data_IF_400448828786
#
_entry.id   IF_400448828786
#
_cell.length_a   1.000
_cell.length_b   1.000
_cell.length_c   1.000
_cell.angle_alpha   90.00
_cell.angle_beta   90.00
_cell.angle_gamma   90.00
#
_symmetry.space_group_name_H-M   'P 1'
#
loop_
_entity.id
_entity.type
_entity.pdbx_description
1 polymer ?
#
# COMPACT_ATOMS: atom_id res chain seq x y z
N UNK A 1 24.57 -23.41 -5.45
CA UNK A 1 24.96 -22.09 -5.79
C UNK A 1 23.67 -21.40 -4.06
N UNK A 2 24.25 -21.23 -3.36
CA UNK A 2 23.66 -20.90 -2.26
C UNK A 2 22.84 -19.68 -2.85
N UNK A 3 21.21 -19.58 -2.04
CA UNK A 3 20.87 -18.17 -3.03
C UNK A 3 20.91 -17.03 -2.85
N UNK A 4 21.61 -16.81 -1.37
CA UNK A 4 22.40 -15.64 -1.45
C UNK A 4 23.48 -15.16 -2.40
N UNK A 5 23.79 -15.51 -2.90
CA UNK A 5 25.35 -15.91 -3.70
C UNK A 5 24.87 -15.37 -4.97
N UNK A 6 23.34 -15.91 -5.67
CA UNK A 6 22.77 -15.44 -6.52
C UNK A 6 22.28 -13.73 -6.24
N UNK A 7 21.62 -13.74 -5.13
CA UNK A 7 21.42 -12.30 -5.15
C UNK A 7 22.91 -11.25 -4.76
N UNK A 8 23.57 -11.74 -4.13
CA UNK A 8 25.13 -11.21 -4.48
C UNK A 8 25.42 -10.55 -5.60
N UNK A 9 25.53 -11.29 -7.02
CA UNK A 9 25.93 -11.71 -8.40
C UNK A 9 24.88 -10.73 -8.45
N UNK A 10 23.56 -10.30 -8.44
CA UNK A 10 22.89 -9.81 -9.18
C UNK A 10 23.14 -8.15 -8.71
N UNK A 11 23.27 -8.15 -7.23
CA UNK A 11 23.62 -6.87 -6.90
C UNK A 11 25.04 -6.31 -7.16
N UNK A 12 25.70 -7.32 -7.15
CA UNK A 12 27.21 -6.75 -8.36
C UNK A 12 26.90 -6.63 -9.43
N UNK A 13 26.31 -6.86 -10.25
CA UNK A 13 25.84 -6.95 -12.06
C UNK A 13 25.44 -5.35 -12.00
N UNK A 14 24.13 -5.23 -10.85
CA UNK A 14 23.78 -4.07 -11.33
C UNK A 14 23.83 -2.82 -11.25
N UNK A 15 24.70 -2.92 -9.78
CA UNK A 15 25.99 -1.55 -9.34
C UNK A 15 26.61 -1.16 -10.02
N UNK A 16 27.63 -2.05 -11.12
CA UNK A 16 28.30 -1.80 -12.01
C UNK A 16 27.67 -1.98 -13.56
N UNK A 17 26.40 -2.05 -13.75
CA UNK A 17 25.62 -1.79 -14.77
C UNK A 17 25.13 -0.18 -14.13
N UNK A 18 24.73 0.43 -13.49
CA UNK A 18 23.86 1.52 -13.24
C UNK A 18 24.93 2.79 -13.53
N UNK A 19 25.89 2.85 -13.77
CA UNK A 19 27.04 4.24 -13.81
C UNK A 19 26.83 4.46 -15.40
N UNK A 20 25.94 3.24 -16.42
CA UNK A 20 25.68 3.39 -18.12
C UNK A 20 24.18 3.42 -18.12
N UNK A 21 23.72 4.86 -18.74
CA UNK A 21 22.30 4.68 -19.25
C UNK A 21 21.93 3.48 -19.98
N UNK A 22 23.64 3.14 -21.11
CA UNK A 22 22.63 2.26 -21.61
C UNK A 22 22.78 0.70 -21.42
N UNK A 23 22.96 0.14 -20.03
CA UNK A 23 22.72 -0.74 -19.38
C UNK A 23 21.60 -1.16 -18.23
N UNK A 24 20.73 0.71 -18.47
CA UNK A 24 19.70 0.58 -17.56
C UNK A 24 18.70 -0.97 -17.98
N UNK A 25 18.32 -1.31 -18.89
CA UNK A 25 18.01 -2.52 -18.87
C UNK A 25 17.97 -3.53 -18.82
N UNK A 26 19.74 -3.57 -18.20
CA UNK A 26 19.70 -5.03 -17.35
C UNK A 26 19.78 -4.84 -15.97
N UNK A 27 20.08 -3.46 -15.37
CA UNK A 27 19.27 -3.40 -14.21
C UNK A 27 17.63 -3.05 -13.92
N UNK A 28 17.41 -2.95 -14.99
CA UNK A 28 15.68 -3.15 -14.56
C UNK A 28 15.32 -5.14 -14.49
N UNK A 29 16.29 -5.52 -15.20
CA UNK A 29 16.06 -7.25 -15.05
C UNK A 29 16.76 -7.35 -14.14
N UNK A 30 17.86 -6.89 -13.43
CA UNK A 30 18.29 -7.38 -12.06
C UNK A 30 17.08 -7.48 -10.97
N UNK A 31 16.48 -5.91 -10.53
CA UNK A 31 15.56 -5.84 -9.78
C UNK A 31 14.40 -6.90 -10.19
N UNK A 32 14.12 -7.26 -11.11
CA UNK A 32 12.72 -8.39 -11.21
C UNK A 32 13.54 -9.74 -10.70
N UNK A 33 14.85 -10.08 -11.20
CA UNK A 33 15.59 -11.60 -10.68
C UNK A 33 15.60 -10.93 -9.17
N UNK A 34 16.19 -10.42 -8.48
CA UNK A 34 16.18 -10.21 -7.15
C UNK A 34 14.64 -10.09 -6.32
N UNK A 35 13.78 -9.38 -6.95
CA UNK A 35 12.34 -8.84 -6.51
C UNK A 35 11.76 -10.49 -6.29
N UNK A 36 12.04 -11.27 -7.52
CA UNK A 36 11.35 -12.65 -7.81
C UNK A 36 12.21 -13.83 -6.41
N UNK A 37 13.21 -13.98 -6.37
CA UNK A 37 14.04 -14.60 -5.15
C UNK A 37 13.51 -13.65 -3.50
N UNK A 38 13.36 -12.32 -3.66
CA UNK A 38 13.09 -11.99 -2.34
C UNK A 38 11.54 -12.00 -2.06
N UNK A 39 10.36 -12.42 -2.89
CA UNK A 39 9.58 -13.21 -2.90
C UNK A 39 9.30 -14.64 -1.93
N UNK A 40 10.21 -15.71 -2.28
CA UNK A 40 10.28 -16.59 -1.87
C UNK A 40 10.84 -16.93 -0.54
N UNK A 41 11.63 -15.56 -0.72
CA UNK A 41 12.55 -15.42 0.92
C UNK A 41 11.27 -14.70 2.12
N UNK A 42 10.56 -14.57 1.69
CA UNK A 42 9.42 -13.50 2.32
C UNK A 42 8.38 -15.02 2.59
N UNK A 43 8.12 -15.81 1.84
CA UNK A 43 7.53 -17.04 2.05
C UNK A 43 8.05 -18.07 2.78
N UNK A 44 9.05 -18.14 3.15
CA UNK A 44 10.09 -18.82 3.87
C UNK A 44 10.85 -18.25 5.12
N UNK A 45 10.35 -16.95 5.60
CA UNK A 45 10.42 -16.19 6.70
C UNK A 45 12.12 -15.72 6.73
N UNK A 46 12.49 -15.92 5.92
CA UNK A 46 13.97 -14.76 5.84
C UNK A 46 14.00 -13.78 5.72
N UNK A 47 13.20 -13.18 5.87
CA UNK A 47 12.67 -11.36 5.53
C UNK A 47 13.90 -10.49 5.99
N UNK A 48 14.58 -11.03 7.00
CA UNK A 48 15.52 -10.27 7.10
C UNK A 48 16.94 -10.01 6.21
N UNK A 49 17.35 -11.32 5.57
CA UNK A 49 17.89 -10.77 4.17
C UNK A 49 17.71 -10.23 3.00
N UNK A 50 16.04 -10.69 2.71
CA UNK A 50 15.16 -10.14 1.75
C UNK A 50 15.36 -8.56 1.60
N UNK A 51 15.29 -7.82 2.98
CA UNK A 51 15.04 -6.35 3.07
C UNK A 51 16.23 -5.69 2.46
N UNK A 52 17.36 -5.59 2.74
CA UNK A 52 18.42 -5.48 2.16
C UNK A 52 18.49 -4.90 0.24
N UNK A 53 18.01 -6.24 -0.29
CA UNK A 53 18.06 -6.49 -1.34
C UNK A 53 16.73 -6.08 -2.53
N UNK A 54 15.11 -5.84 -1.53
CA UNK A 54 14.32 -4.76 -1.83
C UNK A 54 14.94 -3.72 -1.90
N UNK A 55 15.63 -2.54 -1.05
CA UNK A 55 16.17 -1.42 -0.86
C UNK A 55 16.99 -1.32 -2.14
N UNK A 56 17.77 -2.43 -1.95
CA UNK A 56 18.90 -2.10 -3.28
C UNK A 56 17.99 -1.61 -4.60
N UNK A 57 17.24 -2.46 -4.67
CA UNK A 57 15.94 -2.27 -6.08
C UNK A 57 15.61 -1.02 -6.25
N UNK A 58 14.92 -0.42 -5.30
CA UNK A 58 14.39 0.70 -5.14
C UNK A 58 16.02 1.80 -5.56
N UNK A 59 16.64 1.87 -5.00
CA UNK A 59 17.85 2.27 -5.22
C UNK A 59 18.75 2.42 -6.56
N UNK A 60 18.19 1.73 -7.37
CA UNK A 60 18.74 0.61 -8.60
C UNK A 60 17.59 1.52 -9.53
N UNK A 61 16.30 1.63 -9.71
CA UNK A 61 15.24 2.32 -10.36
C UNK A 61 15.20 4.02 -10.17
N UNK A 62 15.70 4.21 -8.75
CA UNK A 62 15.57 5.87 -8.54
C UNK A 62 17.35 6.73 -8.99
N UNK A 63 17.81 5.63 -9.00
CA UNK A 63 19.33 6.35 -9.76
C UNK A 63 19.68 5.87 -11.35
N UNK A 64 18.92 6.03 -11.60
CA UNK A 64 18.80 5.39 -13.27
C UNK A 64 17.86 6.27 -14.00
N UNK A 65 18.30 7.54 -14.65
CA UNK A 65 17.05 7.97 -15.39
C UNK A 65 16.14 7.88 -16.59
N UNK A 66 16.70 6.70 -17.35
CA UNK A 66 16.15 6.14 -17.70
C UNK A 66 14.84 5.49 -16.99
N UNK A 67 15.13 4.87 -16.43
CA UNK A 67 14.34 3.69 -15.36
C UNK A 67 13.28 5.00 -14.38
N UNK A 68 13.08 5.93 -13.53
CA UNK A 68 12.39 6.91 -13.53
C UNK A 68 11.36 7.39 -14.15
N UNK A 69 10.88 7.41 -15.76
CA UNK A 69 9.86 7.19 -16.43
C UNK A 69 8.51 6.83 -15.84
N UNK A 70 7.35 7.65 -16.09
CA UNK A 70 6.17 6.61 -16.10
C UNK A 70 6.08 5.29 -16.30
N UNK A 71 6.88 4.92 -17.61
CA UNK A 71 6.49 3.71 -17.87
C UNK A 71 6.89 2.78 -16.97
N UNK A 72 7.64 2.82 -16.21
CA UNK A 72 8.62 1.66 -15.05
C UNK A 72 7.62 2.53 -13.61
N UNK A 73 6.65 2.94 -13.36
CA UNK A 73 6.24 3.56 -11.88
C UNK A 73 5.32 2.65 -11.29
N UNK A 74 4.12 1.90 -11.68
CA UNK A 74 3.75 0.50 -11.54
C UNK A 74 5.06 -0.62 -10.87
N UNK A 75 6.14 -0.74 -11.13
CA UNK A 75 7.29 -1.50 -10.97
C UNK A 75 7.72 -0.69 -9.70
N UNK A 76 7.70 0.32 -9.66
CA UNK A 76 8.52 0.76 -8.38
C UNK A 76 7.74 0.98 -7.38
N UNK A 77 6.80 1.33 -7.85
CA UNK A 77 5.60 1.22 -6.50
C UNK A 77 5.30 -0.41 -5.82
N UNK A 78 5.43 -1.13 -6.95
CA UNK A 78 5.89 -2.71 -6.41
C UNK A 78 6.34 -2.40 -5.26
N UNK A 79 7.68 -2.32 -5.75
CA UNK A 79 9.18 -2.10 -4.57
C UNK A 79 9.05 -1.43 -3.83
N UNK A 80 7.99 -0.35 -3.57
CA UNK A 80 7.78 0.35 -2.36
C UNK A 80 7.25 -0.06 -1.27
N UNK A 81 5.82 -1.01 -1.90
CA UNK A 81 4.86 -1.65 -1.51
C UNK A 81 5.96 -3.18 -0.28
N UNK A 82 6.95 -3.87 -1.63
CA UNK A 82 7.01 -4.84 -1.18
C UNK A 82 8.35 -4.31 -0.18
N UNK A 83 8.63 -3.49 0.10
CA UNK A 83 9.89 -2.81 1.18
C UNK A 83 9.30 -2.74 1.89
N UNK A 84 8.44 -1.56 2.17
CA UNK A 84 7.15 -1.20 3.63
C UNK A 84 6.82 -2.65 4.14
N UNK A 85 6.34 -3.65 3.30
CA UNK A 85 5.49 -5.32 3.96
C UNK A 85 6.42 -5.98 4.72
N UNK A 86 7.69 -6.07 3.96
CA UNK A 86 8.93 -6.30 5.00
C UNK A 86 8.94 -5.94 6.26
N UNK A 87 9.55 -4.58 5.78
CA UNK A 87 9.30 -4.03 7.38
C UNK A 87 8.61 -4.10 8.19
N UNK A 88 6.93 -4.35 7.97
CA UNK A 88 5.98 -4.89 8.70
C UNK A 88 6.13 -6.07 9.50
N UNK A 89 6.56 -6.91 8.52
CA UNK A 89 6.74 -8.50 9.07
C UNK A 89 8.15 -8.88 9.90
N UNK A 90 9.20 -7.73 9.36
CA UNK A 90 9.51 -7.62 10.53
C UNK A 90 9.66 -6.83 12.11
N UNK A 91 8.37 -6.25 12.01
CA UNK A 91 7.78 -5.86 13.25
C UNK A 91 8.83 -4.28 13.86
N UNK A 92 8.99 -3.29 12.36
CA UNK A 92 9.78 -2.48 12.07
C UNK A 92 8.33 -1.49 11.24
N UNK A 93 7.37 -1.26 12.34
CA UNK A 93 6.11 -0.41 11.73
C UNK A 93 6.71 1.25 11.24
N UNK A 94 7.35 1.17 11.69
CA UNK A 94 7.85 3.15 11.77
C UNK A 94 9.00 3.19 10.28
N UNK A 95 9.85 2.02 10.30
CA UNK A 95 10.57 2.03 8.74
C UNK A 95 9.24 1.96 7.84
N UNK A 96 8.92 1.13 8.22
CA UNK A 96 7.70 0.64 6.97
C UNK A 96 6.91 1.65 6.23
N UNK A 97 6.62 2.31 7.23
CA UNK A 97 5.06 3.35 6.80
C UNK A 97 6.09 4.66 6.50
N UNK A 98 7.68 5.01 6.89
CA UNK A 98 7.70 6.15 6.22
C UNK A 98 8.61 5.95 4.91
N UNK A 99 8.91 4.41 4.48
CA UNK A 99 9.01 4.24 3.44
C UNK A 99 8.41 4.38 2.57
N UNK A 100 7.13 4.02 2.51
CA UNK A 100 5.67 4.24 1.89
C UNK A 100 5.54 5.62 1.78
N UNK A 101 5.61 6.46 2.71
CA UNK A 101 5.48 7.54 2.62
C UNK A 101 5.93 8.63 1.55
N UNK A 102 7.39 7.77 1.27
CA UNK A 102 9.00 8.34 0.50
C UNK A 102 8.20 8.07 -0.57
N UNK A 103 8.13 6.92 -0.75
CA UNK A 103 7.49 6.09 -2.21
C UNK A 103 6.69 7.12 -2.52
N UNK A 104 5.48 7.73 -1.98
CA UNK A 104 4.25 8.16 -2.34
C UNK A 104 4.89 9.49 -2.85
N UNK A 105 5.71 10.66 -2.42
CA UNK A 105 6.10 11.50 -2.19
C UNK A 105 6.88 11.45 -3.55
N UNK A 106 8.01 10.34 -3.81
CA UNK A 106 8.29 9.76 -5.54
C UNK A 106 7.34 9.81 -6.62
N UNK A 107 6.19 9.53 -6.37
CA UNK A 107 4.85 9.37 -7.37
C UNK A 107 4.58 10.81 -7.43
N UNK A 108 4.35 11.74 -6.41
CA UNK A 108 3.92 12.87 -6.64
C UNK A 108 5.05 13.59 -7.68
N UNK A 109 6.43 13.90 -7.25
CA UNK A 109 7.14 14.54 -7.79
C UNK A 109 7.11 14.28 -9.12
N UNK A 110 6.92 12.57 -9.64
CA UNK A 110 6.67 12.20 -11.25
C UNK A 110 5.82 13.14 -11.38
N UNK A 111 4.61 12.76 -10.99
CA UNK A 111 3.07 13.30 -11.29
C UNK A 111 3.05 15.03 -11.71
N UNK A 112 4.07 15.77 -11.10
CA UNK A 112 4.23 16.97 -11.35
C UNK A 112 5.09 17.33 -12.57
N UNK A 113 6.58 16.41 -12.71
CA UNK A 113 7.11 16.55 -14.21
C UNK A 113 6.48 16.13 -15.35
N UNK A 114 5.32 15.03 -15.16
CA UNK A 114 4.58 14.53 -16.39
C UNK A 114 3.19 15.88 -16.91
N UNK A 115 3.35 16.39 -15.49
CA UNK A 115 2.31 17.71 -16.14
C UNK A 115 3.14 18.90 -16.86
N UNK A 116 4.50 19.01 -16.63
CA UNK A 116 4.88 19.58 -16.80
C UNK A 116 5.60 19.47 -18.72
N UNK A 117 5.47 18.21 -18.70
CA UNK A 117 5.81 17.61 -20.41
C UNK A 117 4.83 17.92 -21.27
N UNK A 118 5.54 18.74 -22.31
CA UNK A 118 4.60 19.10 -23.81
C UNK A 118 3.82 17.46 -24.42
N UNK A 119 3.40 16.50 -23.03
CA UNK A 119 3.15 15.19 -24.06
C UNK A 119 1.63 15.03 -24.14
N UNK A 120 1.14 14.56 -25.01
CA UNK A 120 -0.63 14.74 -24.99
C UNK A 120 -1.33 13.76 -23.57
N UNK A 121 -1.91 14.36 -22.94
CA UNK A 121 -2.58 13.39 -21.82
C UNK A 121 -3.02 12.32 -22.46
N UNK A 122 -2.69 11.53 -21.16
CA UNK A 122 -2.77 9.51 -22.27
C UNK A 122 -3.60 8.95 -20.71
N UNK A 123 -4.44 8.70 -21.03
CA UNK A 123 -5.58 8.02 -20.71
C UNK A 123 -4.86 7.09 -19.42
N UNK A 124 -3.83 5.87 -19.88
CA UNK A 124 -2.96 4.78 -19.21
C UNK A 124 -2.09 5.64 -18.38
N UNK A 125 -1.61 6.32 -18.57
CA UNK A 125 -0.69 6.96 -17.47
C UNK A 125 -0.99 7.66 -15.88
N UNK A 126 -2.52 8.11 -16.53
CA UNK A 126 -3.63 8.58 -15.54
C UNK A 126 -3.82 7.78 -14.54
N UNK A 127 -4.37 6.31 -15.18
CA UNK A 127 -4.76 4.96 -14.55
C UNK A 127 -3.62 4.52 -13.47
N UNK A 128 -2.20 5.07 -13.80
CA UNK A 128 -0.97 4.50 -13.33
C UNK A 128 -0.84 4.91 -12.77
N UNK A 129 -0.82 6.64 -12.55
CA UNK A 129 -0.79 7.28 -10.97
C UNK A 129 -1.81 6.81 -10.07
N UNK A 130 -3.55 6.98 -10.57
CA UNK A 130 -4.35 6.62 -9.56
C UNK A 130 -4.17 5.03 -8.96
N UNK A 131 -3.54 4.56 -9.64
CA UNK A 131 -3.17 3.03 -8.67
C UNK A 131 -2.14 3.31 -7.90
N UNK A 132 -0.98 3.58 -8.33
CA UNK A 132 -0.08 3.71 -7.54
C UNK A 132 0.03 4.69 -5.93
N UNK A 133 -0.64 5.60 -6.34
CA UNK A 133 -1.63 6.66 -5.28
C UNK A 133 -2.10 6.07 -4.28
N UNK A 134 -3.24 4.95 -4.96
CA UNK A 134 -4.22 4.09 -3.92
C UNK A 134 -3.40 2.91 -3.43
N UNK A 135 -2.68 2.04 -3.65
CA UNK A 135 -1.92 1.53 -3.29
C UNK A 135 -0.54 1.60 -1.99
N UNK A 136 0.07 2.98 -2.61
CA UNK A 136 0.70 3.58 -1.17
C UNK A 136 -0.01 4.22 -0.04
N UNK A 137 -0.99 4.99 -0.15
CA UNK A 137 -1.61 4.81 0.57
C UNK A 137 -2.45 3.79 1.54
N UNK A 138 -2.95 2.96 0.82
CA UNK A 138 -3.56 2.03 1.77
C UNK A 138 -2.38 1.34 2.19
N UNK A 139 -1.30 1.15 2.07
CA UNK A 139 0.04 0.62 2.29
C UNK A 139 0.31 1.09 4.17
N UNK A 140 0.27 2.61 3.92
CA UNK A 140 0.25 3.71 4.86
C UNK A 140 -0.69 3.32 5.67
N UNK A 141 -2.08 3.60 5.59
CA UNK A 141 -2.96 3.45 6.19
C UNK A 141 -3.37 2.64 7.37
N UNK A 142 -2.59 1.02 6.45
CA UNK A 142 -2.95 -0.36 7.49
C UNK A 142 -1.88 0.31 8.28
N UNK A 143 -1.31 0.93 9.07
CA UNK A 143 -0.56 1.38 9.99
C UNK A 143 -0.98 2.33 11.20
N UNK A 144 -1.46 3.40 9.75
CA UNK A 144 -1.82 4.88 10.72
C UNK A 144 -3.38 4.54 11.42
N UNK A 145 -4.08 3.60 10.91
CA UNK A 145 -5.51 3.08 11.44
C UNK A 145 -5.15 2.72 13.32
N UNK A 146 -4.51 1.98 13.26
CA UNK A 146 -3.59 0.98 14.36
C UNK A 146 -2.99 2.35 15.50
N UNK A 147 -2.24 3.24 14.90
CA UNK A 147 -0.96 3.73 15.46
C UNK A 147 -1.94 4.68 16.45
N UNK A 148 -3.30 6.01 15.53
CA UNK A 148 -3.71 6.51 16.07
C UNK A 148 -5.11 6.04 16.69
N UNK A 149 -5.07 4.92 17.01
CA UNK A 149 -5.75 4.28 18.26
C UNK A 149 -4.93 4.20 19.76
N UNK A 150 -3.50 3.91 19.48
CA UNK A 150 -2.80 3.71 20.51
C UNK A 150 -2.54 4.85 21.41
N UNK A 151 -2.31 5.89 20.41
CA UNK A 151 -2.27 7.53 20.74
C UNK A 151 -3.80 8.49 21.55
N UNK A 152 -4.64 7.72 21.20
CA UNK A 152 -6.11 8.12 21.57
C UNK A 152 -6.34 7.49 22.81
N UNK A 153 -5.32 7.11 23.60
CA UNK A 153 -5.57 6.21 24.94
C UNK A 153 -6.28 6.98 25.81
N UNK A 154 -6.70 8.08 26.31
CA UNK A 154 -7.30 8.94 26.95
C UNK A 154 -8.73 9.21 26.59
N UNK A 155 -9.53 8.79 25.97
CA UNK A 155 -10.58 9.03 25.73
C UNK A 155 -11.41 7.88 24.92
N UNK A 156 -11.88 6.65 25.71
CA UNK A 156 -12.69 5.85 26.17
C UNK A 156 -13.75 6.14 25.20
N UNK A 157 -14.61 5.22 23.52
CA UNK A 157 -15.85 5.47 23.67
C UNK A 157 -15.88 4.08 23.65
N UNK A 158 -17.11 3.61 25.03
CA UNK A 158 -17.43 2.14 25.02
C UNK A 158 -18.17 2.01 23.70
N UNK A 159 -17.38 0.68 23.17
CA UNK A 159 -17.94 0.25 21.90
C UNK A 159 -19.74 -0.43 22.59
N UNK A 160 -19.83 -0.66 23.34
CA UNK A 160 -21.17 -1.19 23.87
C UNK A 160 -22.17 -0.08 23.63
N UNK A 161 -22.23 1.09 23.55
CA UNK A 161 -23.21 1.61 23.11
C UNK A 161 -23.75 2.29 22.04
N UNK A 162 -22.89 1.76 21.15
CA UNK A 162 -22.40 2.43 19.29
C UNK A 162 -23.88 1.67 18.59
N UNK A 163 -24.84 0.59 19.13
CA UNK A 163 -25.64 -0.06 18.08
C UNK A 163 -26.71 1.17 17.68
N UNK A 164 -27.06 1.69 19.00
CA UNK A 164 -28.22 2.83 18.73
C UNK A 164 -27.74 3.93 18.28
N UNK A 165 -26.68 4.46 18.65
CA UNK A 165 -25.90 5.50 18.30
C UNK A 165 -25.47 5.49 16.22
N UNK A 166 -25.56 4.16 16.19
CA UNK A 166 -25.41 4.18 14.43
C UNK A 166 -26.24 4.47 13.76
N UNK A 167 -27.29 4.23 14.34
CA UNK A 167 -28.68 4.36 13.24
C UNK A 167 -28.56 5.78 13.47
N UNK A 168 -28.80 6.74 14.16
CA UNK A 168 -29.16 8.42 14.43
C UNK A 168 -27.88 8.94 13.92
N UNK A 169 -26.97 8.75 14.03
CA UNK A 169 -25.72 9.40 13.62
C UNK A 169 -25.22 9.38 12.27
N UNK A 170 -25.05 10.17 11.57
CA UNK A 170 -24.62 10.33 10.15
C UNK A 170 -23.29 10.36 10.04
N UNK A 171 -22.80 9.31 8.83
CA UNK A 171 -21.67 8.84 8.44
C UNK A 171 -20.80 10.33 8.40
N UNK A 172 -19.03 10.15 8.84
CA UNK A 172 -18.39 9.71 10.09
C UNK A 172 -18.47 9.70 10.76
N UNK A 173 -18.86 8.75 12.29
CA UNK A 173 -18.64 8.65 13.16
C UNK A 173 -17.77 8.18 13.85
N UNK A 174 -16.85 7.27 13.71
CA UNK A 174 -15.35 7.01 14.25
C UNK A 174 -14.24 7.68 14.06
N UNK A 175 -12.85 7.73 14.77
CA UNK A 175 -11.75 8.51 14.14
C UNK A 175 -11.42 7.44 12.88
N UNK A 176 -11.80 6.30 13.05
CA UNK A 176 -11.36 5.48 12.17
C UNK A 176 -12.40 5.28 10.87
N UNK A 177 -13.65 6.17 10.88
CA UNK A 177 -13.86 6.56 9.67
C UNK A 177 -13.50 8.01 9.49
N UNK A 178 -13.48 8.29 9.99
CA UNK A 178 -13.15 10.05 9.72
C UNK A 178 -11.54 10.08 9.15
N UNK A 179 -10.71 9.35 9.51
CA UNK A 179 -9.30 8.84 8.67
C UNK A 179 -9.62 8.69 7.83
N UNK A 180 -10.55 7.44 7.13
CA UNK A 180 -11.08 6.98 6.08
C UNK A 180 -11.18 8.15 4.79
N UNK A 181 -11.93 8.91 5.75
CA UNK A 181 -12.55 9.89 4.19
C UNK A 181 -11.11 11.24 4.17
N UNK A 182 -10.55 11.73 5.66
CA UNK A 182 -9.15 12.30 5.11
C UNK A 182 -8.07 11.48 4.20
N UNK A 183 -7.81 10.17 4.21
CA UNK A 183 -7.20 9.35 3.46
C UNK A 183 -7.61 8.64 2.09
N UNK A 184 -8.52 8.89 1.78
CA UNK A 184 -9.01 8.54 0.44
C UNK A 184 -10.75 9.21 0.13
N UNK A 185 -10.51 9.40 -1.33
CA UNK A 185 -11.46 9.96 -2.03
C UNK A 185 -12.57 8.66 -2.78
N UNK A 186 -13.42 8.39 -2.44
CA UNK A 186 -14.89 7.57 -2.87
C UNK A 186 -14.76 6.64 -2.20
N UNK A 187 -16.24 5.74 -2.29
CA UNK A 187 -16.52 4.80 -1.30
C UNK A 187 -15.60 3.58 -1.72
N UNK A 188 -15.37 3.30 -2.88
CA UNK A 188 -14.40 1.81 -3.75
C UNK A 188 -13.08 2.06 -3.26
N UNK A 189 -12.63 3.39 -2.78
CA UNK A 189 -11.17 3.36 -2.20
C UNK A 189 -11.16 3.14 -0.88
N UNK A 190 -12.23 3.61 -0.06
CA UNK A 190 -12.12 3.45 1.50
C UNK A 190 -12.55 1.75 1.54
N UNK A 191 -13.93 1.41 0.89
CA UNK A 191 -14.09 0.00 1.23
C UNK A 191 -12.64 -1.18 0.71
N UNK A 192 -12.06 -0.42 -0.07
CA UNK A 192 -10.22 -1.04 -0.73
C UNK A 192 -9.29 -1.34 0.55
N UNK A 193 -9.47 -0.44 0.58
CA UNK A 193 -8.35 -0.23 2.34
C UNK A 193 -8.40 -0.62 3.20
N UNK A 194 -10.59 -0.68 3.41
CA UNK A 194 -11.01 -1.55 4.92
C UNK A 194 -10.60 -2.92 4.48
N UNK A 195 -10.87 -3.59 3.53
CA UNK A 195 -10.43 -5.06 2.90
C UNK A 195 -8.96 -5.23 3.21
N UNK A 196 -8.09 -4.54 2.63
CA UNK A 196 -6.73 -4.86 2.78
C UNK A 196 -6.13 -4.81 3.86
N UNK A 197 -6.30 -3.90 4.52
CA UNK A 197 -6.39 -4.16 6.33
C UNK A 197 -6.69 -4.64 7.18
N UNK A 198 -7.92 -5.54 7.05
CA UNK A 198 -7.73 -6.38 7.92
C UNK A 198 -7.73 -8.10 7.52
N UNK A 199 -7.22 -8.24 5.80
CA UNK A 199 -6.19 -8.99 5.29
C UNK A 199 -5.55 -9.33 6.02
N UNK A 200 -4.71 -8.33 6.17
CA UNK A 200 -3.12 -7.99 6.40
C UNK A 200 -3.26 -7.97 8.23
N UNK A 201 -4.17 -7.78 8.76
CA UNK A 201 -4.09 -8.47 10.40
C UNK A 201 -4.52 -9.72 10.38
N UNK A 202 -5.53 -10.26 9.68
CA UNK A 202 -5.61 -12.07 9.45
C UNK A 202 -4.24 -12.66 9.60
N UNK A 203 -3.04 -11.76 8.24
CA UNK A 203 -2.24 -12.55 8.14
C UNK A 203 -1.29 -12.30 9.67
N UNK A 204 -1.13 -11.24 10.09
CA UNK A 204 -0.35 -11.31 11.12
C UNK A 204 -0.52 -12.04 12.13
N UNK A 205 -1.65 -12.22 12.90
CA UNK A 205 -2.53 -13.13 13.73
C UNK A 205 -1.85 -14.40 13.27
N UNK A 206 -2.03 -14.78 11.97
CA UNK A 206 -1.71 -16.56 11.89
C UNK A 206 -0.72 -16.60 11.72
N UNK A 207 0.43 -15.72 11.71
CA UNK A 207 1.68 -15.38 11.56
C UNK A 207 2.49 -15.91 13.33
N UNK A 208 1.60 -15.06 14.55
CA UNK A 208 1.72 -14.66 15.26
C UNK A 208 1.13 -15.56 16.92
N UNK A 209 1.15 -16.78 16.12
CA UNK A 209 0.08 -18.14 16.86
C UNK A 209 0.72 -18.66 18.07
N UNK A 210 2.22 -18.05 18.83
CA UNK A 210 2.14 -17.54 19.85
C UNK A 210 2.96 -16.25 20.66
N UNK A 211 1.80 -15.99 21.44
CA UNK A 211 2.07 -14.44 22.44
C UNK A 211 0.84 -13.73 22.48
N UNK A 212 0.44 -13.91 23.35
CA UNK A 212 -0.58 -13.16 24.34
C UNK A 212 -1.25 -12.08 24.11
N UNK A 213 -2.69 -11.85 24.35
CA UNK A 213 -4.06 -11.62 24.91
C UNK A 213 -3.36 -9.77 23.77
N UNK A 214 -4.45 -10.15 22.38
CA UNK A 214 -5.05 -9.25 21.39
C UNK A 214 -5.47 -8.15 22.79
N UNK A 215 -4.97 -7.32 22.11
CA UNK A 215 -5.21 -5.50 23.21
C UNK A 215 -6.49 -5.24 22.67
N UNK A 216 -7.49 -5.40 24.05
CA UNK A 216 -9.04 -4.94 23.56
C UNK A 216 -9.52 -3.97 23.00
N UNK A 217 -8.13 -3.07 22.75
CA UNK A 217 -8.45 -1.68 21.85
C UNK A 217 -8.40 -2.49 20.65
N UNK A 218 -7.39 -2.92 19.64
CA UNK A 218 -7.08 -3.52 19.02
C UNK A 218 -8.64 -4.45 17.99
N UNK A 219 -8.96 -4.93 19.10
CA UNK A 219 -10.26 -5.73 18.50
C UNK A 219 -11.22 -4.84 18.47
N UNK A 220 -11.18 -3.65 19.28
CA UNK A 220 -12.74 -2.76 19.24
C UNK A 220 -12.06 -2.04 17.56
N UNK A 221 -11.13 -1.71 17.59
CA UNK A 221 -10.65 -1.09 16.28
C UNK A 221 -11.21 -1.84 14.63
N UNK A 222 -10.60 -3.54 14.94
CA UNK A 222 -10.89 -4.30 13.79
C UNK A 222 -12.47 -4.39 13.69
N UNK A 223 -13.04 -4.06 14.49
CA UNK A 223 -14.62 -4.14 14.63
C UNK A 223 -15.15 -3.11 14.26
N UNK A 224 -14.87 -1.93 15.02
CA UNK A 224 -14.93 -0.51 13.80
C UNK A 224 -14.66 -0.78 12.39
N UNK A 225 -13.77 -1.15 12.24
CA UNK A 225 -12.95 -1.40 10.54
C UNK A 225 -14.13 -2.08 10.02
N UNK A 226 -14.73 -3.07 10.57
CA UNK A 226 -15.35 -4.17 9.98
C UNK A 226 -17.14 -3.62 9.56
N UNK A 227 -17.78 -2.68 10.75
CA UNK A 227 -18.48 -1.68 10.33
C UNK A 227 -18.67 -0.84 9.30
N UNK A 228 -17.55 -0.18 9.55
CA UNK A 228 -17.23 0.57 8.18
C UNK A 228 -17.30 0.33 7.24
N UNK A 229 -16.55 -1.04 6.84
CA UNK A 229 -16.87 -1.93 5.64
C UNK A 229 -17.92 -2.64 5.07
N UNK A 230 -18.85 -2.42 6.42
CA UNK A 230 -20.12 -3.26 5.88
C UNK A 230 -20.91 -2.15 5.15
N UNK A 231 -21.09 -0.65 6.07
CA UNK A 231 -21.35 0.40 5.58
C UNK A 231 -21.11 0.84 4.13
N UNK A 232 -19.95 0.73 3.83
CA UNK A 232 -19.27 1.26 2.65
C UNK A 232 -19.23 0.46 1.28
N UNK A 233 -20.13 -0.64 2.06
CA UNK A 233 -20.00 -2.15 1.01
C UNK A 233 -22.31 -1.76 0.35
N UNK A 234 -22.98 -1.36 1.95
CA UNK A 234 -24.22 -1.78 1.46
C UNK A 234 -25.18 -0.52 1.29
N UNK A 235 -24.33 0.78 1.86
CA UNK A 235 -25.01 2.46 1.20
C UNK A 235 -24.96 2.64 -0.13
N UNK A 236 -26.23 2.16 -1.14
CA UNK A 236 -26.34 2.92 -2.23
C UNK A 236 -26.68 4.63 -1.99
N UNK A 237 -25.47 5.39 -2.49
CA UNK A 237 -25.42 6.82 -2.28
C UNK A 237 -26.89 7.53 -2.72
N UNK A 238 -26.78 8.10 -1.03
CA UNK A 238 -27.64 9.28 -0.73
C UNK A 238 -26.88 9.92 -1.19
N UNK A 239 -25.94 10.39 -1.97
CA UNK A 239 -25.31 11.70 -2.68
C UNK A 239 -24.79 11.39 -3.93
N UNK A 240 -25.04 12.68 -4.69
CA UNK A 240 -24.96 12.58 -6.32
C UNK A 240 -23.89 11.80 -6.90
N UNK A 241 -23.91 10.71 -7.62
CA UNK A 241 -23.31 10.65 -8.72
C UNK A 241 -23.86 9.89 -9.72
N UNK A 242 -24.19 10.51 -10.55
CA UNK A 242 -25.08 9.97 -12.01
C UNK A 242 -23.19 9.74 -12.78
N UNK A 243 -23.08 8.41 -12.61
CA UNK A 243 -22.58 7.78 -14.07
C UNK A 243 -21.56 6.53 -13.97
N UNK A 244 -22.18 6.05 -13.21
CA UNK A 244 -22.12 4.20 -13.66
C UNK A 244 -22.96 3.94 -14.66
N UNK A 245 -22.14 3.64 -16.07
CA UNK A 245 -21.91 2.94 -16.88
C UNK A 245 -21.81 1.33 -16.26
N UNK A 246 -22.63 0.87 -17.22
CA UNK A 246 -22.46 -0.79 -16.52
C UNK A 246 -21.13 -1.10 -16.98
N UNK A 247 -20.79 -1.36 -15.67
CA UNK A 247 -18.89 -1.83 -16.30
C UNK A 247 -19.07 -3.42 -15.76
N UNK A 248 -18.94 -4.33 -17.07
CA UNK A 248 -18.64 -5.89 -16.73
C UNK A 248 -17.77 -6.30 -15.40
N UNK A 249 -18.14 -7.68 -14.94
CA UNK A 249 -17.59 -8.27 -14.05
C UNK A 249 -15.99 -8.33 -14.29
N UNK A 250 -15.22 -8.09 -15.35
CA UNK A 250 -14.01 -8.41 -15.63
C UNK A 250 -12.96 -7.50 -14.79
N UNK A 251 -13.31 -6.34 -14.30
CA UNK A 251 -11.86 -5.73 -13.75
C UNK A 251 -12.10 -5.89 -12.24
N UNK A 252 -10.55 -5.77 -12.23
CA UNK A 252 -10.27 -5.81 -10.75
C UNK A 252 -10.52 -5.09 -9.85
N UNK A 253 -10.75 -5.33 -8.63
CA UNK A 253 -11.56 -4.64 -7.28
C UNK A 253 -10.21 -3.02 -7.40
N UNK A 254 -8.92 -2.97 -7.82
CA UNK A 254 -8.41 -1.96 -8.24
C UNK A 254 -8.94 -1.07 -8.79
N UNK A 255 -9.10 -1.69 -9.96
CA UNK A 255 -9.82 -1.09 -11.37
C UNK A 255 -10.83 0.21 -10.82
N UNK A 256 -11.58 -0.99 -10.06
CA UNK A 256 -12.98 0.16 -9.11
C UNK A 256 -12.74 0.84 -8.34
N UNK A 257 -12.00 0.39 -7.22
CA UNK A 257 -11.42 1.68 -6.26
C UNK A 257 -10.69 2.67 -6.81
N UNK A 258 -10.20 3.09 -8.02
CA UNK A 258 -9.41 3.66 -9.09
C UNK A 258 -10.56 4.63 -9.88
N UNK A 259 -11.71 3.97 -10.34
CA UNK A 259 -12.28 4.76 -10.62
C UNK A 259 -13.30 5.55 -10.02
N UNK A 260 -14.02 5.35 -8.56
CA UNK A 260 -14.66 5.96 -7.78
C UNK A 260 -13.89 6.73 -7.62
#
# INVERSE_FOLDING_TARGET
>A
MKIEQMLNILQLTSEKAITKSSYSWLVYNCTIHIYNICLKLLMQKLSTIAIDYLIWCCVCMESSIPLMTVKYLTWRTQLYIATSECYYILNSGVCGEEFARRGLQKVIELKEIEKMSSSTPCPLRLQMFKESFLKLKITIFKRDVFESRKHAKSLKPKFKLVLNEILHNKWPRTACEQLLIESFNGRSAQFFAVIETLASKEHETIKRQNIQHEDENEQELISELFFAGVELATLNGHDEDQRVNRISVSESIITLAVAG
#
